data_IF_391222917731
#
_entry.id   IF_391222917731
#
_cell.length_a   1.000
_cell.length_b   1.000
_cell.length_c   1.000
_cell.angle_alpha   90.00
_cell.angle_beta   90.00
_cell.angle_gamma   90.00
#
_symmetry.space_group_name_H-M   'P 1'
#
loop_
_entity.id
_entity.type
_entity.pdbx_description
1 polymer ?
#
# COMPACT_ATOMS: atom_id res chain seq x y z
N UNK A 1 55.13 -54.60 -22.45
CA UNK A 1 54.29 -55.82 -21.86
C UNK A 1 53.04 -54.93 -21.16
N UNK A 2 52.07 -54.85 -21.70
CA UNK A 2 50.41 -54.54 -20.93
C UNK A 2 49.96 -53.53 -20.38
N UNK A 3 49.00 -52.54 -20.61
CA UNK A 3 47.78 -51.94 -20.45
C UNK A 3 48.33 -51.36 -18.70
N UNK A 4 47.43 -50.39 -18.65
CA UNK A 4 46.21 -49.84 -19.25
C UNK A 4 46.21 -48.24 -19.10
N UNK A 5 45.00 -48.13 -20.15
CA UNK A 5 44.63 -46.69 -19.96
C UNK A 5 43.82 -46.36 -18.90
N UNK A 6 44.11 -45.34 -18.16
CA UNK A 6 42.84 -44.86 -17.48
C UNK A 6 42.24 -43.52 -17.75
N UNK A 7 41.12 -42.99 -18.28
CA UNK A 7 40.94 -41.93 -18.86
C UNK A 7 40.41 -40.89 -18.10
N UNK A 8 41.16 -40.04 -17.56
CA UNK A 8 40.51 -38.82 -16.74
C UNK A 8 40.20 -37.63 -17.82
N UNK A 9 39.45 -37.27 -18.22
CA UNK A 9 39.41 -35.73 -18.90
C UNK A 9 39.08 -35.03 -18.12
N UNK A 10 39.72 -33.92 -18.46
CA UNK A 10 39.71 -32.65 -17.87
C UNK A 10 38.68 -32.18 -17.63
N UNK A 11 38.30 -32.14 -16.15
CA UNK A 11 36.96 -31.22 -15.83
C UNK A 11 37.27 -29.72 -16.24
N UNK A 12 36.32 -29.72 -17.08
CA UNK A 12 35.98 -28.10 -18.10
C UNK A 12 35.62 -26.97 -16.76
N UNK A 13 36.74 -25.95 -16.62
CA UNK A 13 36.25 -25.30 -15.73
C UNK A 13 34.95 -24.06 -16.55
N UNK A 14 33.99 -24.68 -16.25
CA UNK A 14 32.66 -23.18 -15.70
C UNK A 14 32.64 -22.58 -14.37
N UNK A 15 33.53 -22.33 -14.47
CA UNK A 15 33.40 -21.04 -13.08
C UNK A 15 32.19 -20.55 -14.23
N UNK A 16 31.02 -20.25 -13.57
CA UNK A 16 30.19 -19.35 -13.76
C UNK A 16 30.72 -18.67 -13.07
N UNK A 17 31.72 -17.47 -13.33
CA UNK A 17 31.82 -16.10 -13.00
C UNK A 17 30.17 -15.55 -12.46
N UNK A 18 29.32 -15.71 -11.88
CA UNK A 18 28.46 -15.36 -10.94
C UNK A 18 28.73 -13.74 -11.45
N UNK A 19 28.61 -12.83 -12.21
CA UNK A 19 28.01 -11.46 -12.01
C UNK A 19 27.94 -10.55 -10.95
N UNK A 20 28.76 -10.77 -9.95
CA UNK A 20 28.63 -9.83 -8.82
C UNK A 20 27.86 -8.82 -9.22
N UNK A 21 26.41 -8.45 -9.49
CA UNK A 21 25.97 -7.34 -9.60
C UNK A 21 25.73 -7.09 -8.08
N UNK A 22 26.54 -5.83 -8.10
CA UNK A 22 26.66 -4.60 -6.86
C UNK A 22 25.38 -4.05 -6.87
N UNK A 23 24.64 -4.53 -6.48
CA UNK A 23 22.92 -4.43 -6.26
C UNK A 23 22.86 -3.54 -5.17
N UNK A 24 22.44 -1.76 -5.72
CA UNK A 24 22.11 -1.13 -5.06
C UNK A 24 21.81 -1.07 -3.91
N UNK A 25 22.60 -0.70 -2.29
CA UNK A 25 22.40 -0.99 -1.21
C UNK A 25 21.42 -0.03 -1.33
N UNK A 26 19.77 -0.45 -1.47
CA UNK A 26 18.69 0.12 -1.32
C UNK A 26 18.49 -0.03 0.45
N UNK A 27 18.32 1.27 0.82
CA UNK A 27 18.54 1.42 2.57
C UNK A 27 16.68 0.44 2.85
N UNK A 28 17.38 -0.47 3.88
CA UNK A 28 16.43 -1.13 4.57
C UNK A 28 15.06 -0.89 4.76
N UNK A 29 14.90 0.31 5.16
CA UNK A 29 13.54 1.14 5.56
C UNK A 29 12.97 1.57 4.50
N UNK A 30 13.36 2.03 3.42
CA UNK A 30 12.76 1.66 2.00
C UNK A 30 11.08 0.81 1.35
N UNK A 31 10.31 1.57 1.27
CA UNK A 31 9.16 0.43 0.90
C UNK A 31 9.06 -0.13 0.02
N UNK A 32 9.98 -0.88 -0.81
CA UNK A 32 10.31 -1.27 -2.37
C UNK A 32 9.72 -2.64 -2.19
N UNK A 33 8.69 -2.78 -3.08
CA UNK A 33 7.91 -4.58 -3.37
C UNK A 33 9.07 -5.23 -4.41
N UNK A 34 9.40 -6.60 -3.83
CA UNK A 34 10.67 -7.48 -5.11
C UNK A 34 10.00 -8.57 -5.37
N UNK A 35 9.36 -8.86 -5.91
CA UNK A 35 8.81 -10.15 -7.02
C UNK A 35 9.47 -10.50 -8.25
N UNK A 36 9.47 -11.57 -8.04
CA UNK A 36 9.91 -12.46 -9.66
C UNK A 36 8.92 -12.16 -10.66
N UNK A 37 9.66 -11.12 -11.81
CA UNK A 37 8.74 -10.32 -12.84
C UNK A 37 7.75 -11.35 -13.46
N UNK A 38 7.93 -12.70 -13.25
CA UNK A 38 6.66 -13.63 -14.09
C UNK A 38 5.11 -13.65 -13.28
N UNK A 39 5.61 -13.52 -11.62
CA UNK A 39 4.67 -13.42 -10.25
C UNK A 39 3.90 -12.05 -10.01
N UNK A 40 4.48 -11.20 -10.75
CA UNK A 40 3.96 -9.43 -10.78
C UNK A 40 2.98 -9.50 -10.23
N UNK A 41 1.89 -9.91 -11.89
CA UNK A 41 0.77 -9.52 -12.03
C UNK A 41 -0.40 -10.06 -10.54
N UNK A 42 0.27 -11.00 -10.20
CA UNK A 42 -0.74 -11.57 -9.20
C UNK A 42 -1.05 -10.98 -7.90
N UNK A 43 -0.09 -10.74 -6.63
CA UNK A 43 -0.74 -9.72 -5.77
C UNK A 43 -1.42 -8.87 -6.07
N UNK A 44 -1.12 -8.00 -7.42
CA UNK A 44 -1.54 -7.26 -7.92
C UNK A 44 -3.01 -6.83 -7.74
N UNK A 45 -3.58 -7.68 -8.48
CA UNK A 45 -4.89 -8.55 -8.84
C UNK A 45 -5.45 -8.62 -7.64
N UNK A 46 -5.06 -9.21 -6.89
CA UNK A 46 -5.50 -10.06 -5.23
C UNK A 46 -5.49 -8.50 -4.74
N UNK A 47 -4.61 -7.71 -4.34
CA UNK A 47 -4.74 -6.85 -3.87
C UNK A 47 -6.06 -5.52 -4.16
N UNK A 48 -6.49 -5.44 -5.20
CA UNK A 48 -7.47 -5.03 -6.39
C UNK A 48 -8.48 -5.69 -6.24
N UNK A 49 -8.67 -6.82 -5.83
CA UNK A 49 -9.79 -7.56 -6.06
C UNK A 49 -10.67 -7.74 -4.32
N UNK A 50 -9.78 -7.63 -3.51
CA UNK A 50 -9.86 -7.42 -1.61
C UNK A 50 -10.20 -6.25 -1.63
N UNK A 51 -9.28 -4.98 -2.38
CA UNK A 51 -9.63 -3.42 -1.81
C UNK A 51 -10.97 -3.00 -2.81
N UNK A 52 -11.48 -3.47 -3.79
CA UNK A 52 -12.32 -3.00 -4.34
C UNK A 52 -14.14 -4.03 -3.85
N UNK A 53 -13.78 -5.14 -3.06
CA UNK A 53 -14.34 -5.98 -2.40
C UNK A 53 -14.76 -4.96 -0.85
N UNK A 54 -13.63 -4.20 -0.55
CA UNK A 54 -13.60 -3.46 1.36
C UNK A 54 -14.46 -2.35 0.33
N UNK A 55 -13.65 -1.90 -0.66
CA UNK A 55 -15.15 -0.74 -0.95
C UNK A 55 -16.25 -0.53 -1.45
N UNK A 56 -16.94 -1.85 -1.79
CA UNK A 56 -18.14 -1.98 -1.85
C UNK A 56 -18.78 -2.54 -0.65
N UNK A 57 -18.18 -3.13 0.50
CA UNK A 57 -19.04 -3.31 1.81
C UNK A 57 -19.06 -2.27 2.41
N UNK A 58 -18.16 -1.35 2.20
CA UNK A 58 -18.35 -0.10 2.65
C UNK A 58 -19.92 0.78 2.48
N UNK A 59 -19.54 1.05 1.08
CA UNK A 59 -20.21 1.89 0.21
C UNK A 59 -21.42 1.86 0.21
N UNK A 60 -22.29 0.25 0.04
CA UNK A 60 -22.93 0.05 -0.53
C UNK A 60 -23.92 -0.88 0.62
N UNK A 61 -23.07 -1.74 1.13
CA UNK A 61 -23.61 -2.48 2.31
C UNK A 61 -23.83 -1.75 3.62
N UNK A 62 -22.73 -1.13 4.04
CA UNK A 62 -22.55 -0.16 5.39
C UNK A 62 -23.37 1.11 5.14
N UNK A 63 -23.53 1.43 4.20
CA UNK A 63 -23.87 2.63 3.43
C UNK A 63 -23.00 3.84 3.89
N UNK A 64 -21.70 3.68 3.91
CA UNK A 64 -20.79 4.83 4.51
C UNK A 64 -20.34 5.54 3.52
N UNK A 65 -20.84 6.71 3.05
CA UNK A 65 -20.81 8.04 1.64
C UNK A 65 -19.81 9.04 2.42
N UNK A 66 -18.62 8.82 1.89
CA UNK A 66 -17.48 9.79 2.32
C UNK A 66 -17.15 10.81 0.67
N UNK A 67 -17.87 11.91 0.53
CA UNK A 67 -17.27 12.49 -0.13
C UNK A 67 -15.78 13.52 0.25
N UNK A 68 -14.98 13.02 -0.42
CA UNK A 68 -13.44 13.14 -0.45
C UNK A 68 -12.98 14.70 -1.21
N UNK A 69 -14.03 14.69 -2.03
CA UNK A 69 -13.62 15.90 -3.15
C UNK A 69 -13.61 17.40 -2.23
N UNK A 70 -12.85 18.42 -2.59
CA UNK A 70 -12.94 19.67 -2.33
C UNK A 70 -13.99 20.37 -3.00
N UNK A 71 -14.34 20.28 -4.09
CA UNK A 71 -16.22 20.82 -5.14
C UNK A 71 -16.55 19.30 -5.21
N UNK A 72 -17.85 19.48 -4.69
CA UNK A 72 -18.84 18.57 -5.06
C UNK A 72 -18.97 18.10 -6.67
N UNK A 73 -18.30 17.04 -6.86
CA UNK A 73 -19.22 16.82 -8.48
C UNK A 73 -20.55 16.52 -8.64
N UNK A 74 -21.35 16.39 -7.98
CA UNK A 74 -22.85 16.65 -7.92
C UNK A 74 -23.16 17.34 -8.66
N UNK A 75 -22.52 18.73 -8.19
CA UNK A 75 -23.06 20.32 -8.56
C UNK A 75 -22.32 20.65 -9.85
N UNK A 76 -20.90 19.99 -10.29
CA UNK A 76 -20.18 20.59 -10.93
C UNK A 76 -19.66 19.55 -11.90
N UNK A 77 -19.57 18.04 -12.15
CA UNK A 77 -19.74 17.25 -12.78
C UNK A 77 -18.14 16.86 -13.09
N UNK A 78 -17.76 16.99 -14.14
CA UNK A 78 -16.27 17.07 -14.90
C UNK A 78 -15.54 17.87 -14.52
N UNK A 79 -16.47 19.20 -14.63
CA UNK A 79 -15.56 20.74 -14.50
C UNK A 79 -15.09 20.50 -12.20
N UNK A 80 -15.64 19.97 -11.37
CA UNK A 80 -15.48 19.68 -10.10
C UNK A 80 -13.91 18.40 -10.25
N UNK A 81 -14.33 17.51 -10.95
CA UNK A 81 -13.50 16.10 -10.80
C UNK A 81 -12.20 16.90 -11.48
N UNK A 82 -11.93 17.80 -12.50
CA UNK A 82 -10.65 18.60 -12.96
C UNK A 82 -10.19 19.38 -11.92
N UNK A 83 -11.24 20.01 -11.29
CA UNK A 83 -10.68 20.90 -9.99
C UNK A 83 -10.24 20.13 -9.19
N UNK A 84 -10.55 19.33 -8.54
CA UNK A 84 -10.12 18.26 -7.39
C UNK A 84 -8.72 17.74 -7.78
N UNK A 85 -8.90 16.98 -9.38
CA UNK A 85 -7.76 16.21 -9.60
C UNK A 85 -6.19 17.45 -9.23
N UNK A 86 -6.37 18.29 -10.38
CA UNK A 86 -5.51 19.62 -9.79
C UNK A 86 -5.03 19.49 -8.00
N UNK A 87 -5.89 20.14 -7.32
CA UNK A 87 -5.35 20.45 -6.20
C UNK A 87 -4.35 18.82 -5.48
N UNK A 88 -5.27 17.85 -5.45
CA UNK A 88 -4.93 16.38 -5.15
C UNK A 88 -3.26 16.55 -5.77
N UNK A 89 -2.91 16.88 -7.21
CA UNK A 89 -1.38 17.30 -7.43
C UNK A 89 -0.83 18.17 -7.28
N UNK A 90 -1.27 19.65 -6.75
CA UNK A 90 -0.52 20.13 -6.63
C UNK A 90 0.21 20.09 -5.08
N UNK A 91 -1.12 19.69 -3.94
CA UNK A 91 -0.67 19.09 -2.51
C UNK A 91 0.36 17.87 -2.85
N UNK A 92 0.39 16.78 -3.65
CA UNK A 92 1.18 16.34 -4.07
C UNK A 92 2.25 16.40 -4.45
N UNK A 93 2.73 17.44 -5.18
CA UNK A 93 4.23 18.18 -5.93
C UNK A 93 5.01 18.94 -4.52
N UNK A 94 3.69 19.75 -3.36
CA UNK A 94 4.19 20.44 -2.15
C UNK A 94 4.80 19.43 -1.41
N UNK A 95 4.08 18.06 -1.12
CA UNK A 95 4.79 17.50 -0.14
C UNK A 95 5.71 16.50 -0.92
N UNK A 96 6.56 16.36 -1.77
CA UNK A 96 7.55 15.50 -2.43
C UNK A 96 8.25 16.69 -2.54
N UNK A 97 8.24 18.08 -2.89
CA UNK A 97 9.29 19.37 -2.50
C UNK A 97 9.68 19.60 -0.93
N UNK A 98 8.57 19.13 0.08
CA UNK A 98 9.13 19.23 1.20
C UNK A 98 9.73 18.08 1.90
N UNK A 99 9.75 16.73 1.33
CA UNK A 99 10.06 15.47 1.56
C UNK A 99 11.98 15.59 0.64
N UNK A 100 12.05 16.19 -0.52
CA UNK A 100 13.44 16.61 -1.11
C UNK A 100 14.26 17.42 -0.24
N UNK A 101 13.54 18.17 -0.22
CA UNK A 101 14.16 19.70 1.23
C UNK A 101 14.66 18.57 2.74
N UNK A 102 13.98 17.95 2.82
CA UNK A 102 14.01 17.35 4.51
C UNK A 102 15.28 15.81 4.02
N UNK A 103 15.56 15.61 3.32
CA UNK A 103 16.11 14.95 3.06
C UNK A 103 17.43 15.39 2.43
N UNK A 104 17.59 16.72 1.66
CA UNK A 104 18.86 17.31 1.27
C UNK A 104 19.52 18.44 2.70
N UNK A 105 18.57 18.69 3.93
CA UNK A 105 18.99 18.93 5.03
C UNK A 105 19.31 17.86 5.99
N UNK A 106 19.12 16.87 5.96
CA UNK A 106 18.95 16.33 7.36
C UNK A 106 19.74 14.65 6.74
N UNK A 107 19.61 13.97 5.53
CA UNK A 107 19.94 13.07 4.97
C UNK A 107 18.86 12.02 4.63
N UNK A 108 19.40 10.95 4.15
CA UNK A 108 18.23 9.81 3.80
C UNK A 108 17.86 8.93 4.61
N UNK A 109 18.66 9.90 6.31
CA UNK A 109 17.95 8.91 7.28
C UNK A 109 16.43 9.21 7.43
N UNK A 110 16.20 10.20 7.09
CA UNK A 110 15.26 10.89 7.53
C UNK A 110 13.83 9.89 6.93
N UNK A 111 13.84 9.29 5.60
CA UNK A 111 13.13 8.43 5.46
C UNK A 111 12.67 7.80 6.09
N UNK A 112 13.21 7.12 7.07
CA UNK A 112 12.74 6.07 8.02
C UNK A 112 11.99 7.00 8.69
N UNK A 113 11.74 7.81 9.43
CA UNK A 113 11.19 8.73 10.33
C UNK A 113 9.51 8.71 9.65
N UNK A 114 9.92 9.40 8.34
CA UNK A 114 8.78 9.82 7.24
C UNK A 114 8.30 8.40 7.42
N UNK A 115 8.08 7.01 6.66
CA UNK A 115 7.72 5.79 6.14
C UNK A 115 7.11 5.35 7.82
N UNK A 116 8.02 5.21 8.70
CA UNK A 116 7.71 4.72 10.37
C UNK A 116 6.28 5.35 10.33
N UNK A 117 6.40 6.95 10.41
CA UNK A 117 5.27 7.78 10.79
C UNK A 117 3.92 7.11 10.07
N UNK A 118 4.07 7.33 8.77
CA UNK A 118 2.77 7.23 7.49
C UNK A 118 2.64 5.77 7.79
N UNK A 119 3.33 4.45 7.83
CA UNK A 119 2.54 3.32 8.22
C UNK A 119 1.96 3.27 9.37
N UNK A 120 2.86 3.45 10.53
CA UNK A 120 2.23 3.43 11.67
C UNK A 120 0.58 4.12 11.56
N UNK A 121 0.79 5.66 11.15
CA UNK A 121 -0.24 6.13 11.31
C UNK A 121 -1.46 6.02 10.64
N UNK A 122 -1.27 5.66 9.01
CA UNK A 122 -2.11 5.41 8.13
C UNK A 122 -2.78 3.83 8.53
N UNK A 123 -1.52 2.66 8.59
CA UNK A 123 -2.29 1.62 9.01
C UNK A 123 -2.86 1.38 10.53
N UNK A 124 -2.76 2.25 11.56
CA UNK A 124 -3.61 1.89 12.08
C UNK A 124 -4.83 2.52 12.08
N UNK A 125 -5.28 3.60 11.27
CA UNK A 125 -6.42 4.79 11.05
C UNK A 125 -7.10 3.57 10.73
N UNK A 126 -6.40 3.48 9.18
CA UNK A 126 -6.95 2.32 8.02
C UNK A 126 -7.82 0.98 8.45
N UNK A 127 -7.06 0.43 9.30
CA UNK A 127 -7.12 -0.83 9.70
C UNK A 127 -8.34 -0.82 10.51
N UNK A 128 -8.32 0.13 11.91
CA UNK A 128 -9.50 0.33 12.41
C UNK A 128 -11.01 0.80 11.82
N UNK A 129 -10.54 1.73 10.97
CA UNK A 129 -12.15 1.98 9.71
C UNK A 129 -12.59 1.10 9.42
N UNK A 130 -11.91 -0.07 8.66
CA UNK A 130 -12.14 -1.18 7.67
C UNK A 130 -12.59 -2.52 9.17
N UNK A 131 -12.18 -2.76 9.94
CA UNK A 131 -11.91 -3.21 10.84
C UNK A 131 -13.60 -2.83 11.63
N UNK A 132 -14.03 -1.61 11.75
CA UNK A 132 -15.26 -0.81 12.35
C UNK A 132 -16.16 -1.45 11.37
N UNK A 133 -16.31 -1.19 9.99
CA UNK A 133 -17.17 -1.71 9.39
C UNK A 133 -16.71 -2.94 9.27
N UNK A 134 -16.20 -3.75 9.33
CA UNK A 134 -16.60 -5.57 9.19
C UNK A 134 -17.10 -5.96 10.48
N UNK A 135 -16.69 -5.25 11.63
CA UNK A 135 -17.99 -5.75 12.88
C UNK A 135 -18.69 -5.14 12.86
N UNK A 136 -19.42 -4.29 12.19
CA UNK A 136 -20.79 -3.64 12.09
C UNK A 136 -21.81 -4.32 11.36
N UNK A 137 -20.65 -5.20 10.06
CA UNK A 137 -21.41 -6.11 9.33
C UNK A 137 -22.00 -7.34 9.74
N UNK A 138 -20.96 -7.64 10.41
CA UNK A 138 -21.35 -9.09 11.30
C UNK A 138 -22.48 -8.66 12.36
N UNK A 139 -22.68 -7.73 12.66
CA UNK A 139 -23.62 -7.37 13.98
C UNK A 139 -25.09 -7.52 13.59
N UNK A 140 -25.26 -7.02 12.12
CA UNK A 140 -26.20 -6.65 11.69
C UNK A 140 -26.91 -7.69 11.06
N UNK A 141 -26.47 -8.94 11.14
CA UNK A 141 -26.69 -10.11 10.44
C UNK A 141 -27.90 -10.57 11.81
N UNK A 142 -27.79 -10.04 12.93
CA UNK A 142 -28.67 -10.23 14.17
C UNK A 142 -29.07 -9.68 14.75
N UNK A 143 -30.46 -10.14 15.28
CA UNK A 143 -31.52 -9.58 15.99
C UNK A 143 -31.13 -8.92 17.33
N UNK A 144 -31.43 -6.87 17.02
CA UNK A 144 -30.80 -6.15 17.69
C UNK A 144 -31.28 -6.73 19.05
N UNK A 145 -30.82 -7.13 20.08
CA UNK A 145 -30.98 -7.14 22.08
C UNK A 145 -30.00 -6.12 22.94
N UNK A 146 -30.14 -6.09 23.38
CA UNK A 146 -29.61 -4.93 24.59
C UNK A 146 -28.19 -5.19 24.86
N UNK A 147 -27.80 -6.74 25.09
CA UNK A 147 -27.00 -7.46 25.25
C UNK A 147 -26.35 -7.39 23.72
N UNK A 148 -26.31 -7.87 22.63
CA UNK A 148 -25.65 -7.56 21.50
C UNK A 148 -25.99 -6.12 21.37
N UNK A 149 -26.25 -5.26 20.80
CA UNK A 149 -25.71 -3.56 21.12
C UNK A 149 -24.90 -3.65 22.26
N UNK A 150 -24.93 -3.66 23.68
CA UNK A 150 -23.52 -3.59 24.62
C UNK A 150 -22.13 -4.11 24.13
N UNK A 151 -22.47 -5.69 24.06
CA UNK A 151 -21.74 -6.36 23.20
C UNK A 151 -20.69 -5.60 21.58
N UNK A 152 -21.22 -5.00 20.82
CA UNK A 152 -20.72 -4.30 19.82
C UNK A 152 -20.14 -2.99 19.79
N UNK A 153 -20.72 -2.15 21.13
CA UNK A 153 -19.63 -1.04 21.61
C UNK A 153 -18.48 -1.39 22.23
N UNK A 154 -18.69 -2.26 23.24
CA UNK A 154 -17.49 -2.81 23.72
C UNK A 154 -16.42 -3.40 22.64
N UNK A 155 -16.62 -4.30 21.80
CA UNK A 155 -15.79 -4.72 20.73
C UNK A 155 -15.66 -3.49 19.54
N UNK A 156 -16.40 -2.86 19.32
CA UNK A 156 -15.97 -1.87 18.26
C UNK A 156 -15.33 -0.58 18.53
N UNK A 157 -15.55 -0.04 19.75
CA UNK A 157 -14.64 1.20 20.51
C UNK A 157 -14.05 0.97 21.69
N UNK A 158 -14.35 -0.21 22.28
CA UNK A 158 -12.54 -0.74 23.00
C UNK A 158 -12.25 -1.71 22.64
N UNK A 159 -12.09 -3.22 22.14
CA UNK A 159 -11.22 -3.94 21.80
C UNK A 159 -10.99 -3.66 20.54
N UNK A 160 -11.40 -2.79 19.67
CA UNK A 160 -10.98 -3.16 18.34
C UNK A 160 -9.45 -2.08 18.12
N UNK A 161 -9.97 -1.00 18.52
CA UNK A 161 -8.99 -0.21 18.45
C UNK A 161 -7.76 -0.59 19.31
N UNK A 162 -8.08 -1.17 20.31
CA UNK A 162 -6.82 -1.59 20.82
C UNK A 162 -5.85 -3.01 20.37
N UNK A 163 -6.60 -4.06 20.13
CA UNK A 163 -6.26 -4.93 18.67
C UNK A 163 -5.20 -4.41 17.76
N UNK A 164 -6.28 -3.20 16.95
CA UNK A 164 -5.51 -3.08 16.20
C UNK A 164 -4.42 -1.94 15.94
N UNK A 165 -4.05 -1.43 17.75
CA UNK A 165 -2.81 -0.65 17.91
C UNK A 165 -1.72 -1.92 18.22
N UNK A 166 -1.96 -2.59 18.85
CA UNK A 166 -1.26 -3.73 18.99
C UNK A 166 -0.42 -4.35 17.89
N UNK A 167 -1.43 -4.71 17.22
CA UNK A 167 -1.29 -5.32 15.48
C UNK A 167 -0.40 -4.01 14.57
N UNK A 168 -0.65 -2.91 14.61
CA UNK A 168 0.30 -2.13 13.77
C UNK A 168 1.30 -1.93 14.70
N UNK A 169 1.60 -1.63 15.79
CA UNK A 169 2.99 -1.56 16.37
C UNK A 169 4.13 -3.18 15.92
N UNK A 170 3.48 -4.26 15.66
CA UNK A 170 4.00 -5.41 15.30
C UNK A 170 4.13 -5.33 14.19
N UNK A 171 3.18 -5.03 13.08
CA UNK A 171 4.04 -4.73 11.94
C UNK A 171 4.86 -4.02 11.64
N UNK A 172 4.86 -2.36 12.42
CA UNK A 172 6.01 -1.62 12.44
C UNK A 172 7.31 -2.15 12.75
N UNK A 173 7.17 -2.79 13.92
CA UNK A 173 8.63 -3.66 14.48
C UNK A 173 8.90 -4.31 13.88
N UNK A 174 7.79 -5.54 12.80
CA UNK A 174 8.82 -6.21 11.87
C UNK A 174 8.97 -5.60 10.44
N UNK A 175 8.57 -4.76 9.89
CA UNK A 175 9.44 -3.76 8.90
C UNK A 175 10.22 -3.17 9.37
N UNK A 176 10.86 -2.59 10.20
CA UNK A 176 11.98 -2.38 10.16
C UNK A 176 13.25 -3.23 10.71
N UNK A 177 12.86 -4.51 11.32
CA UNK A 177 13.76 -5.57 11.84
C UNK A 177 13.77 -6.73 11.11
N UNK A 178 12.79 -7.35 10.54
CA UNK A 178 12.97 -8.25 9.26
C UNK A 178 13.55 -7.72 8.29
N UNK A 179 14.89 -9.33 8.26
CA UNK A 179 15.41 -9.06 7.11
C UNK A 179 14.58 -9.92 5.74
N UNK A 180 13.52 -10.18 6.16
CA UNK A 180 12.85 -10.87 4.99
C UNK A 180 11.88 -10.45 3.74
N UNK A 181 12.40 -10.57 2.57
CA UNK A 181 11.22 -10.20 1.65
C UNK A 181 10.27 -10.56 1.49
N UNK A 182 9.76 -11.27 1.77
CA UNK A 182 8.30 -11.73 2.19
C UNK A 182 7.53 -11.14 3.24
N UNK A 183 8.28 -10.49 4.46
CA UNK A 183 7.35 -10.13 5.15
C UNK A 183 7.29 -8.74 4.88
N UNK A 184 8.45 -8.18 4.31
CA UNK A 184 8.22 -6.56 3.86
C UNK A 184 7.29 -6.37 3.01
N UNK A 185 7.51 -6.91 1.94
CA UNK A 185 6.31 -7.24 0.70
C UNK A 185 4.34 -7.45 1.14
N UNK A 186 4.58 -8.31 1.82
CA UNK A 186 2.87 -8.20 2.42
C UNK A 186 2.80 -7.05 3.55
N UNK A 187 3.66 -6.44 4.28
CA UNK A 187 3.36 -5.25 4.65
C UNK A 187 3.38 -4.11 3.97
N UNK A 188 3.87 -4.09 2.69
CA UNK A 188 3.93 -3.17 1.89
C UNK A 188 2.42 -3.48 1.17
N UNK A 189 1.81 -4.84 0.62
CA UNK A 189 1.12 -4.98 0.07
C UNK A 189 -0.64 -4.86 1.18
N UNK A 190 -0.09 -4.70 2.22
CA UNK A 190 -1.36 -4.81 3.19
C UNK A 190 -1.69 -3.35 3.18
N UNK A 191 -0.49 -2.35 3.07
CA UNK A 191 -0.68 -0.97 3.35
C UNK A 191 -1.45 -0.61 2.18
N UNK A 192 -0.76 -0.82 1.44
CA UNK A 192 -1.60 0.00 -0.18
C UNK A 192 -2.83 -0.96 -0.02
N UNK A 193 -3.37 -1.95 -0.33
CA UNK A 193 -4.98 -2.45 0.02
C UNK A 193 -5.21 -1.16 0.87
N UNK A 194 -5.24 -1.33 1.63
CA UNK A 194 -5.87 -0.39 2.51
C UNK A 194 -6.38 0.87 2.08
N UNK A 195 -4.79 1.65 1.55
CA UNK A 195 -5.08 2.99 0.84
C UNK A 195 -6.05 2.59 -0.16
N UNK A 196 -5.82 2.04 -0.96
CA UNK A 196 -6.37 1.57 -2.43
C UNK A 196 -7.62 1.11 -2.09
N UNK A 197 -8.53 0.53 -0.63
CA UNK A 197 -9.64 0.47 -0.53
C UNK A 197 -10.50 1.78 -0.16
N UNK A 198 -9.75 2.75 0.88
CA UNK A 198 -10.02 4.15 1.14
C UNK A 198 -10.23 4.91 0.33
N UNK A 199 -9.11 5.29 -1.23
CA UNK A 199 -9.64 5.66 -2.27
C UNK A 199 -10.46 5.28 -2.96
N UNK A 200 -10.86 4.17 -3.04
CA UNK A 200 -12.03 4.03 -3.34
C UNK A 200 -13.37 4.20 -3.04
N UNK A 201 -13.43 4.51 -1.69
CA UNK A 201 -14.96 5.21 -1.20
C UNK A 201 -14.49 6.64 -0.99
N UNK A 202 -13.46 6.61 -0.83
CA UNK A 202 -13.18 8.85 -0.44
C UNK A 202 -13.45 9.31 -1.74
N UNK A 203 -12.72 8.84 -3.04
CA UNK A 203 -12.97 9.55 -4.46
C UNK A 203 -13.44 9.44 -4.93
N UNK A 204 -14.77 10.55 -5.65
CA UNK A 204 -15.30 10.67 -6.81
C UNK A 204 -15.17 9.73 -8.36
N UNK A 205 -15.40 9.73 -8.93
CA UNK A 205 -15.58 9.29 -9.63
C UNK A 205 -14.60 9.88 -11.07
N UNK A 206 -15.17 11.35 -11.13
CA UNK A 206 -14.15 11.93 -12.12
C UNK A 206 -13.18 12.38 -12.35
N UNK A 207 -13.04 12.65 -10.65
CA UNK A 207 -11.36 13.24 -9.79
C UNK A 207 -10.72 11.96 -10.15
N UNK A 208 -10.97 10.89 -9.55
CA UNK A 208 -10.36 9.50 -9.90
C UNK A 208 -10.00 9.16 -11.16
N UNK A 209 -10.60 9.62 -12.08
CA UNK A 209 -10.45 9.73 -13.73
C UNK A 209 -9.13 11.02 -14.22
N UNK A 210 -9.63 11.95 -13.94
CA UNK A 210 -9.09 12.82 -14.13
C UNK A 210 -7.57 12.64 -13.64
N UNK A 211 -6.99 12.46 -12.33
CA UNK A 211 -5.88 12.09 -12.06
C UNK A 211 -5.19 10.84 -12.65
N UNK A 212 -5.63 9.89 -12.93
CA UNK A 212 -5.58 8.69 -13.73
C UNK A 212 -4.63 9.06 -14.57
N UNK A 213 -5.38 9.74 -15.95
CA UNK A 213 -5.39 10.22 -16.56
C UNK A 213 -3.96 11.29 -17.01
N UNK A 214 -3.85 12.23 -15.58
CA UNK A 214 -3.22 13.46 -15.72
C UNK A 214 -1.54 12.34 -15.13
N UNK A 215 -1.87 12.35 -14.55
CA UNK A 215 -0.60 11.17 -14.17
C UNK A 215 -0.08 10.41 -15.34
N UNK A 216 -1.03 9.62 -16.24
CA UNK A 216 -0.72 8.77 -17.49
C UNK A 216 0.28 9.60 -18.27
N UNK A 217 -0.47 10.90 -18.68
CA UNK A 217 0.47 11.64 -19.48
C UNK A 217 1.61 12.16 -18.62
N UNK A 218 1.56 12.61 -17.92
CA UNK A 218 3.41 12.94 -17.09
C UNK A 218 4.04 11.76 -17.24
N UNK A 219 3.62 10.74 -16.86
CA UNK A 219 4.61 9.38 -17.48
C UNK A 219 5.07 9.18 -18.20
N UNK A 220 4.47 9.70 -19.27
CA UNK A 220 4.42 9.44 -20.90
C UNK A 220 6.01 10.57 -21.28
N UNK A 221 4.90 11.67 -20.73
CA UNK A 221 5.69 13.23 -21.26
C UNK A 221 7.14 12.66 -20.57
N UNK A 222 7.43 12.47 -19.29
CA UNK A 222 8.71 12.42 -18.32
C UNK A 222 9.68 11.29 -19.10
N UNK A 223 9.06 10.61 -19.54
CA UNK A 223 9.94 8.97 -20.28
C UNK A 223 10.20 9.92 -21.79
N UNK A 224 9.60 10.49 -22.36
CA UNK A 224 9.76 11.19 -23.66
C UNK A 224 11.25 12.02 -23.88
N UNK A 225 10.93 12.85 -22.44
CA UNK A 225 12.02 13.95 -22.49
C UNK A 225 13.14 13.86 -21.31
N UNK A 226 13.54 12.90 -21.35
CA UNK A 226 14.57 12.33 -20.47
C UNK A 226 15.96 12.81 -21.56
#
# INVERSE_FOLDING_TARGET
>A
MSNHEENTAPRDNDEKEQEIIEKDFVPHFLPTYRIRINLFPIPIIIVISIAGLLAYLTYFVAGVQIDGGYFPEEDYGLLGGILNGIIFTVLSVISAFIIVFLIKKRGIGVLRYIFGFTFGFLGFFLTWFFASIIIYLIFILFPETPTLVTTYYITSEIISPVVVGVFTFFLLYRYFKSRSIFTKNLIVLYISLLISASMGILMPLWTTTALLIGISFWDMYAVLNK
#
